data_IF_534132133120
#
_entry.id   IF_534132133120
#
_cell.length_a   1.000
_cell.length_b   1.000
_cell.length_c   1.000
_cell.angle_alpha   90.00
_cell.angle_beta   90.00
_cell.angle_gamma   90.00
#
_symmetry.space_group_name_H-M   'P 1'
#
loop_
_entity.id
_entity.type
_entity.pdbx_description
1 polymer ?
#
# COMPACT_ATOMS: atom_id res chain seq x y z
N UNK A 1 -41.05 -21.11 19.59
CA UNK A 1 -40.73 -20.94 20.99
C UNK A 1 -39.41 -20.55 21.13
N UNK A 2 -39.00 -19.55 21.48
CA UNK A 2 -38.29 -18.71 21.76
C UNK A 2 -37.33 -19.12 22.98
N UNK A 3 -36.20 -19.42 23.17
CA UNK A 3 -35.37 -20.06 24.55
C UNK A 3 -35.25 -18.92 25.11
N UNK A 4 -35.53 -18.75 26.51
CA UNK A 4 -35.39 -17.49 27.07
C UNK A 4 -33.52 -17.65 27.69
N UNK A 5 -33.15 -16.58 26.60
CA UNK A 5 -31.59 -16.96 27.44
C UNK A 5 -31.16 -17.13 28.90
N UNK A 6 -30.08 -18.10 29.29
CA UNK A 6 -30.03 -18.42 30.93
C UNK A 6 -29.34 -17.42 31.19
N UNK A 7 -29.42 -16.72 32.51
CA UNK A 7 -29.64 -15.68 33.42
C UNK A 7 -28.18 -15.57 32.83
N UNK A 8 -27.25 -14.32 32.89
CA UNK A 8 -26.27 -13.71 32.78
C UNK A 8 -25.11 -14.01 33.96
N UNK A 9 -25.81 -14.49 35.43
CA UNK A 9 -25.37 -15.00 36.75
C UNK A 9 -25.09 -16.34 36.10
N UNK A 10 -25.75 -17.11 36.04
CA UNK A 10 -25.58 -18.65 35.38
C UNK A 10 -24.70 -18.77 34.45
N UNK A 11 -24.36 -18.36 33.75
CA UNK A 11 -22.71 -17.93 33.03
C UNK A 11 -21.80 -17.68 33.66
N UNK A 12 -21.95 -16.80 34.28
CA UNK A 12 -20.51 -15.91 35.34
C UNK A 12 -20.49 -17.41 36.51
N UNK A 13 -21.11 -18.00 36.53
CA UNK A 13 -20.85 -19.29 37.58
C UNK A 13 -20.71 -20.01 37.26
N UNK A 14 -20.88 -20.38 35.57
CA UNK A 14 -19.89 -21.39 35.27
C UNK A 14 -18.50 -21.47 34.83
N UNK A 15 -18.28 -20.18 34.65
CA UNK A 15 -17.06 -19.41 33.80
C UNK A 15 -15.88 -19.25 34.99
N UNK A 16 -16.36 -18.71 36.26
CA UNK A 16 -15.70 -18.61 37.67
C UNK A 16 -15.64 -20.43 38.21
N UNK A 17 -15.92 -21.30 37.54
CA UNK A 17 -16.13 -22.69 37.65
C UNK A 17 -14.01 -23.14 38.06
N UNK A 18 -13.81 -23.89 38.64
CA UNK A 18 -12.67 -24.54 38.93
C UNK A 18 -12.12 -25.39 37.56
N UNK A 19 -13.26 -26.55 36.90
CA UNK A 19 -12.74 -27.29 36.60
C UNK A 19 -13.27 -26.93 34.98
N UNK A 20 -12.12 -27.20 34.20
CA UNK A 20 -12.66 -26.97 32.35
C UNK A 20 -13.28 -27.13 31.45
N UNK A 21 -14.56 -28.43 31.76
CA UNK A 21 -16.12 -29.02 31.38
C UNK A 21 -16.54 -27.82 32.03
N UNK A 22 -16.81 -27.39 32.97
CA UNK A 22 -17.79 -26.04 33.11
C UNK A 22 -17.51 -24.76 32.88
N UNK A 23 -15.90 -24.56 32.47
CA UNK A 23 -16.31 -23.21 32.15
C UNK A 23 -16.23 -23.35 30.37
N UNK A 24 -15.91 -24.58 29.47
CA UNK A 24 -16.17 -25.02 28.12
C UNK A 24 -17.63 -24.44 28.37
N UNK A 25 -18.63 -25.27 28.94
CA UNK A 25 -20.29 -25.08 29.31
C UNK A 25 -20.61 -23.67 29.75
N UNK A 26 -19.59 -22.97 30.30
CA UNK A 26 -19.75 -21.57 30.25
C UNK A 26 -19.70 -20.70 28.92
N UNK A 27 -18.68 -20.97 27.85
CA UNK A 27 -18.05 -20.69 27.00
C UNK A 27 -19.54 -20.30 25.89
N UNK A 28 -20.16 -21.75 25.86
CA UNK A 28 -20.91 -21.95 24.77
C UNK A 28 -22.40 -21.00 25.30
N UNK A 29 -22.67 -20.48 26.54
CA UNK A 29 -23.57 -19.95 27.06
C UNK A 29 -22.62 -18.36 26.34
N UNK A 30 -21.84 -18.45 26.97
CA UNK A 30 -21.14 -16.97 27.04
C UNK A 30 -21.34 -16.31 24.43
N UNK A 31 -21.42 -17.15 23.91
CA UNK A 31 -21.42 -17.01 22.52
C UNK A 31 -22.83 -16.61 22.25
N UNK A 32 -23.98 -16.76 23.41
CA UNK A 32 -25.23 -15.89 22.81
C UNK A 32 -25.25 -14.57 23.86
N UNK A 33 -24.61 -14.75 24.99
CA UNK A 33 -24.37 -12.97 25.09
C UNK A 33 -24.12 -12.16 24.21
N UNK A 34 -22.93 -12.34 23.81
CA UNK A 34 -22.10 -11.90 22.82
C UNK A 34 -22.90 -11.43 21.87
N UNK A 35 -23.80 -12.24 21.48
CA UNK A 35 -24.86 -11.83 20.39
C UNK A 35 -26.33 -11.05 20.87
N UNK A 36 -26.30 -10.70 21.96
CA UNK A 36 -27.41 -10.12 22.44
C UNK A 36 -27.14 -8.46 22.41
N UNK A 37 -25.33 -8.10 21.98
CA UNK A 37 -24.81 -7.07 22.19
C UNK A 37 -24.87 -5.83 23.00
N UNK A 38 -25.37 -6.73 25.00
CA UNK A 38 -24.55 -5.92 25.70
C UNK A 38 -22.96 -6.00 26.53
N UNK A 39 -22.45 -5.04 25.82
CA UNK A 39 -20.84 -4.29 26.14
C UNK A 39 -21.05 -4.63 27.78
N UNK A 40 -21.68 -4.25 28.69
CA UNK A 40 -21.09 -4.42 29.94
C UNK A 40 -21.19 -6.01 30.38
N UNK A 41 -21.65 -6.42 30.30
CA UNK A 41 -22.34 -8.28 30.45
C UNK A 41 -20.81 -8.70 29.65
N UNK A 42 -20.65 -8.24 28.97
CA UNK A 42 -19.63 -8.87 27.64
C UNK A 42 -18.58 -8.90 28.53
N UNK A 43 -18.31 -7.14 28.67
CA UNK A 43 -16.87 -7.49 30.07
C UNK A 43 -17.02 -8.03 31.22
N UNK A 44 -18.44 -8.40 31.49
CA UNK A 44 -18.21 -9.23 32.72
C UNK A 44 -17.62 -10.53 32.63
N UNK A 45 -18.30 -11.11 31.63
CA UNK A 45 -18.12 -12.39 30.92
C UNK A 45 -16.50 -12.85 30.66
N UNK A 46 -15.78 -11.51 30.30
CA UNK A 46 -14.38 -11.89 29.54
C UNK A 46 -13.89 -11.80 31.06
N UNK A 47 -13.96 -11.01 31.76
CA UNK A 47 -13.34 -11.18 33.53
C UNK A 47 -13.64 -12.43 33.85
N UNK A 48 -14.61 -13.28 33.58
CA UNK A 48 -14.98 -14.47 34.50
C UNK A 48 -14.38 -15.50 33.85
N UNK A 49 -13.65 -15.79 32.41
CA UNK A 49 -13.10 -16.43 31.57
C UNK A 49 -11.56 -16.60 32.16
N UNK A 50 -11.05 -15.15 31.88
CA UNK A 50 -9.94 -14.91 32.30
C UNK A 50 -9.10 -14.98 30.79
N UNK A 51 -8.43 -14.44 30.60
CA UNK A 51 -7.21 -14.66 29.20
C UNK A 51 -6.41 -15.62 29.43
N UNK A 52 -5.69 -16.61 30.38
CA UNK A 52 -5.55 -17.33 30.08
C UNK A 52 -5.87 -18.56 29.84
N UNK A 53 -7.18 -18.73 30.27
CA UNK A 53 -7.92 -19.60 29.93
C UNK A 53 -8.33 -19.92 28.27
N UNK A 54 -8.32 -18.60 27.85
CA UNK A 54 -8.95 -18.41 26.65
C UNK A 54 -7.14 -18.65 25.54
N UNK A 55 -5.81 -18.40 26.43
CA UNK A 55 -4.85 -18.73 25.74
C UNK A 55 -4.89 -20.34 26.03
N UNK A 56 -4.90 -20.71 26.91
CA UNK A 56 -4.66 -21.93 26.57
C UNK A 56 -5.30 -23.12 25.79
N UNK A 57 -6.82 -22.73 25.58
CA UNK A 57 -7.73 -22.92 24.85
C UNK A 57 -7.01 -22.90 23.37
N UNK A 58 -6.78 -21.59 22.75
CA UNK A 58 -5.80 -21.56 21.57
C UNK A 58 -5.32 -22.86 21.14
N UNK A 59 -4.05 -22.65 22.33
CA UNK A 59 -2.92 -23.57 22.34
C UNK A 59 -3.06 -25.04 22.25
N UNK A 60 -3.92 -25.73 22.56
CA UNK A 60 -4.96 -26.81 23.00
C UNK A 60 -5.51 -26.95 21.05
N UNK A 61 -6.02 -25.98 20.82
CA UNK A 61 -6.44 -26.32 19.31
C UNK A 61 -5.37 -26.24 18.45
N UNK A 62 -4.39 -25.43 18.36
CA UNK A 62 -2.99 -25.20 18.11
C UNK A 62 -1.99 -26.67 17.96
N UNK A 63 -2.70 -27.41 18.71
CA UNK A 63 -1.93 -28.88 19.23
C UNK A 63 -0.52 -28.40 19.72
N UNK A 64 -0.37 -27.25 20.48
CA UNK A 64 0.75 -26.93 21.56
C UNK A 64 0.81 -27.74 22.45
N UNK A 65 0.08 -28.32 23.11
CA UNK A 65 -0.64 -29.05 24.42
C UNK A 65 -0.83 -30.73 23.29
N UNK A 66 -0.09 -31.32 24.63
CA UNK A 66 -0.34 -33.16 24.42
C UNK A 66 -1.43 -33.32 24.85
N UNK A 67 -2.16 -34.42 24.28
CA UNK A 67 -3.82 -34.58 23.94
C UNK A 67 -4.54 -34.30 23.22
N UNK A 68 -5.82 -35.03 23.37
CA UNK A 68 -6.84 -35.02 22.35
C UNK A 68 -7.11 -35.56 20.97
N UNK A 69 -7.50 -36.09 20.23
CA UNK A 69 -8.17 -36.47 18.81
C UNK A 69 -8.32 -35.02 18.33
N UNK A 70 -7.79 -35.26 16.69
CA UNK A 70 -7.64 -33.83 16.03
C UNK A 70 -8.71 -33.19 15.62
N UNK A 71 -10.05 -34.10 15.87
CA UNK A 71 -11.03 -33.21 15.39
C UNK A 71 -11.56 -32.73 16.98
N UNK A 72 -11.25 -33.20 18.24
CA UNK A 72 -11.34 -32.44 19.29
C UNK A 72 -10.69 -30.90 19.01
N UNK A 73 -9.07 -31.10 18.72
CA UNK A 73 -8.54 -29.94 19.09
C UNK A 73 -9.18 -28.56 18.04
N UNK A 74 -9.71 -29.53 16.33
CA UNK A 74 -10.55 -28.16 15.53
C UNK A 74 -11.41 -27.63 16.45
N UNK A 75 -12.38 -28.32 17.00
CA UNK A 75 -13.49 -28.15 17.56
C UNK A 75 -13.51 -26.91 19.02
N UNK A 76 -12.12 -27.28 19.84
CA UNK A 76 -11.42 -26.36 20.80
C UNK A 76 -11.49 -25.23 20.01
N UNK A 77 -10.54 -25.24 18.96
CA UNK A 77 -9.92 -24.02 18.01
C UNK A 77 -10.75 -23.05 17.61
N UNK A 78 -12.07 -23.63 16.81
CA UNK A 78 -13.23 -23.36 16.18
C UNK A 78 -13.38 -22.28 17.68
N UNK A 79 -13.99 -23.12 18.64
CA UNK A 79 -15.01 -22.43 19.89
C UNK A 79 -13.90 -21.39 20.30
N UNK A 80 -12.79 -21.36 20.86
CA UNK A 80 -11.61 -20.43 20.98
C UNK A 80 -11.94 -19.08 20.16
N UNK A 81 -11.54 -19.09 19.18
CA UNK A 81 -11.68 -18.19 18.02
C UNK A 81 -13.23 -17.55 18.29
N UNK A 82 -14.16 -18.23 18.09
CA UNK A 82 -15.49 -17.89 17.92
C UNK A 82 -15.89 -16.99 18.91
N UNK A 83 -15.94 -17.28 20.16
CA UNK A 83 -15.72 -17.01 21.58
C UNK A 83 -14.98 -15.48 21.55
N UNK A 84 -13.70 -15.50 21.27
CA UNK A 84 -12.81 -14.64 21.45
C UNK A 84 -12.87 -13.12 20.58
N UNK A 85 -13.52 -13.45 19.07
CA UNK A 85 -14.29 -12.33 18.05
C UNK A 85 -15.23 -12.06 18.69
N UNK A 86 -16.47 -12.75 19.23
CA UNK A 86 -17.76 -12.17 20.04
C UNK A 86 -16.96 -11.18 21.21
N UNK A 87 -16.05 -11.62 22.00
CA UNK A 87 -15.80 -10.90 23.06
C UNK A 87 -14.56 -9.20 22.69
N UNK A 88 -14.42 -9.27 21.34
CA UNK A 88 -13.74 -8.86 21.20
C UNK A 88 -14.21 -7.25 20.12
N UNK A 89 -15.87 -8.10 19.92
CA UNK A 89 -16.59 -6.53 19.58
C UNK A 89 -16.73 -5.60 20.24
N UNK A 90 -16.63 -5.61 21.52
CA UNK A 90 -16.55 -4.62 22.86
C UNK A 90 -15.15 -4.13 22.47
N UNK A 91 -14.64 -3.23 22.61
CA UNK A 91 -13.17 -1.85 22.46
C UNK A 91 -12.44 -2.08 23.80
N UNK A 92 -13.08 -2.39 24.65
CA UNK A 92 -12.62 -2.44 26.17
C UNK A 92 -12.05 -3.74 26.07
N UNK A 93 -12.74 -4.81 25.94
CA UNK A 93 -11.90 -6.12 25.67
C UNK A 93 -11.00 -6.27 24.29
N UNK A 94 -11.21 -5.70 23.18
CA UNK A 94 -10.21 -5.79 22.47
C UNK A 94 -9.21 -4.92 22.72
N UNK A 95 -9.19 -3.89 23.46
CA UNK A 95 -7.71 -3.65 23.97
C UNK A 95 -7.15 -4.20 25.03
N UNK A 96 -7.54 -5.13 25.32
CA UNK A 96 -7.01 -5.51 26.95
C UNK A 96 -5.56 -6.28 26.75
N UNK A 97 -5.07 -6.03 27.14
CA UNK A 97 -3.42 -6.83 26.72
C UNK A 97 -3.50 -8.35 26.74
N UNK A 98 -4.50 -9.33 27.50
CA UNK A 98 -4.79 -10.38 27.14
C UNK A 98 -4.75 -10.94 26.43
N UNK A 99 -5.83 -10.27 25.35
CA UNK A 99 -6.30 -10.32 23.85
C UNK A 99 -5.27 -9.83 22.80
N UNK A 100 -4.40 -8.80 23.12
CA UNK A 100 -3.53 -8.28 21.84
C UNK A 100 -2.52 -8.79 21.94
N UNK A 101 -2.45 -9.80 22.99
CA UNK A 101 -1.42 -10.95 23.25
C UNK A 101 -2.00 -12.04 22.15
N UNK A 102 -2.90 -12.18 21.95
CA UNK A 102 -3.25 -13.61 20.91
C UNK A 102 -2.95 -13.18 20.02
N UNK A 103 -2.71 -12.04 19.15
CA UNK A 103 -2.43 -11.86 17.86
C UNK A 103 -1.75 -13.08 16.90
N UNK A 104 -0.24 -13.09 17.77
CA UNK A 104 0.45 -14.09 17.13
C UNK A 104 -0.21 -14.89 16.99
N UNK A 105 -0.66 -15.93 17.74
CA UNK A 105 -1.58 -16.79 17.88
C UNK A 105 -2.85 -16.83 17.02
N UNK A 106 -3.67 -15.96 16.99
CA UNK A 106 -4.38 -15.51 15.90
C UNK A 106 -4.26 -16.01 14.49
N UNK A 107 -3.01 -15.45 14.06
CA UNK A 107 -1.92 -15.34 12.92
C UNK A 107 -1.64 -16.55 12.53
N UNK A 108 -0.92 -17.34 13.53
CA UNK A 108 -0.81 -18.89 12.92
C UNK A 108 -2.35 -19.65 12.72
N UNK A 109 -3.37 -19.27 13.31
CA UNK A 109 -4.42 -20.05 13.57
C UNK A 109 -4.82 -19.47 11.84
N UNK A 110 -4.68 -18.77 11.47
CA UNK A 110 -5.02 -18.16 10.42
C UNK A 110 -4.75 -19.02 9.28
N UNK A 111 -2.98 -18.70 9.17
CA UNK A 111 -2.27 -19.92 8.37
C UNK A 111 -2.37 -20.93 8.07
N UNK A 112 -2.82 -21.54 9.37
CA UNK A 112 -2.92 -23.28 9.23
C UNK A 112 -4.29 -23.74 9.33
N UNK A 113 -5.68 -22.98 9.28
CA UNK A 113 -6.73 -22.97 8.78
C UNK A 113 -6.81 -23.69 7.29
N UNK A 114 -7.84 -24.29 7.04
CA UNK A 114 -8.40 -24.44 5.77
C UNK A 114 -10.20 -24.37 5.70
N UNK A 115 -10.51 -24.07 7.17
CA UNK A 115 -11.70 -23.65 7.47
C UNK A 115 -11.95 -22.55 6.81
N UNK A 116 -12.71 -22.04 5.98
CA UNK A 116 -13.30 -20.15 5.45
C UNK A 116 -13.75 -19.40 6.58
N UNK A 117 -15.09 -19.91 7.20
CA UNK A 117 -15.14 -19.12 8.72
C UNK A 117 -14.71 -18.93 9.55
N UNK A 118 -13.24 -19.89 10.18
CA UNK A 118 -12.28 -19.24 11.09
C UNK A 118 -11.32 -18.28 10.80
N UNK A 119 -11.31 -18.79 9.27
CA UNK A 119 -10.04 -17.77 8.75
C UNK A 119 -10.81 -16.44 8.28
N UNK A 120 -11.86 -16.26 8.12
CA UNK A 120 -12.41 -14.94 8.31
C UNK A 120 -12.94 -14.65 9.59
N UNK A 121 -13.70 -15.42 10.99
CA UNK A 121 -13.54 -14.45 12.00
C UNK A 121 -11.81 -14.60 12.28
N UNK A 122 -10.62 -15.07 12.16
CA UNK A 122 -9.27 -14.98 12.77
C UNK A 122 -9.23 -13.24 11.92
N UNK A 123 -9.54 -12.76 11.07
CA UNK A 123 -9.28 -11.74 10.29
C UNK A 123 -9.99 -10.51 10.77
N UNK A 124 -11.73 -10.64 11.18
CA UNK A 124 -12.44 -9.58 11.73
C UNK A 124 -12.16 -9.89 12.98
N UNK A 125 -11.13 -10.54 13.95
CA UNK A 125 -10.66 -10.70 15.51
C UNK A 125 -9.75 -9.62 15.27
N UNK A 126 -8.61 -10.06 14.34
CA UNK A 126 -7.25 -9.63 14.12
C UNK A 126 -7.85 -7.70 13.95
N UNK A 127 -8.65 -7.37 13.13
CA UNK A 127 -9.29 -5.89 12.90
C UNK A 127 -9.33 -5.76 14.00
N UNK A 128 -10.42 -6.00 14.61
CA UNK A 128 -11.06 -5.29 15.88
C UNK A 128 -9.90 -5.25 16.91
N UNK A 129 -8.81 -5.94 17.13
CA UNK A 129 -8.04 -5.93 18.09
C UNK A 129 -6.48 -4.48 17.73
N UNK A 130 -7.09 -4.38 16.47
CA UNK A 130 -5.89 -3.12 15.63
C UNK A 130 -6.72 -1.85 15.94
N UNK A 131 -7.86 -2.04 15.88
CA UNK A 131 -9.01 -1.20 15.65
C UNK A 131 -8.62 -0.18 17.23
N UNK A 132 -8.84 -1.28 18.05
CA UNK A 132 -9.15 -0.81 19.49
C UNK A 132 -7.70 -0.44 20.08
N UNK A 133 -6.80 -1.07 19.85
CA UNK A 133 -5.36 -1.12 20.48
C UNK A 133 -4.06 -1.06 19.24
N UNK A 134 -3.25 0.45 19.63
CA UNK A 134 -2.33 0.73 19.29
C UNK A 134 -0.93 -0.09 19.51
N UNK A 135 -0.67 -0.44 20.69
CA UNK A 135 -0.24 -2.12 20.79
C UNK A 135 -0.48 -2.98 20.06
N UNK A 136 -2.16 -3.29 19.79
CA UNK A 136 -2.50 -4.49 18.79
C UNK A 136 -2.31 -4.54 17.22
N UNK A 137 -1.89 -3.15 16.91
CA UNK A 137 -1.52 -2.97 15.73
C UNK A 137 0.05 -3.32 15.45
N UNK A 138 0.98 -3.22 17.00
CA UNK A 138 2.26 -3.21 16.46
C UNK A 138 2.84 -4.64 17.17
N UNK A 139 1.44 -5.33 17.40
CA UNK A 139 1.70 -6.47 17.46
C UNK A 139 2.30 -8.02 15.83
N UNK A 140 1.48 -7.15 14.86
CA UNK A 140 1.72 -7.23 13.91
C UNK A 140 3.28 -7.35 12.91
N UNK A 141 3.51 -6.13 13.23
CA UNK A 141 5.35 -5.70 13.15
C UNK A 141 6.22 -7.01 14.20
N UNK A 142 5.94 -7.84 14.92
CA UNK A 142 6.58 -8.84 15.74
C UNK A 142 6.90 -10.17 14.44
N UNK A 143 8.29 -10.39 14.80
CA UNK A 143 8.90 -11.23 13.69
C UNK A 143 7.70 -12.63 13.27
N UNK A 144 7.63 -12.56 12.00
CA UNK A 144 7.04 -13.46 11.78
C UNK A 144 5.62 -13.61 11.51
N UNK A 145 4.64 -12.61 12.42
CA UNK A 145 3.43 -12.57 12.45
C UNK A 145 2.82 -12.03 10.96
N UNK A 146 3.25 -11.23 9.89
CA UNK A 146 3.50 -10.78 9.08
C UNK A 146 3.12 -11.42 7.52
N UNK A 147 4.01 -13.12 8.32
CA UNK A 147 4.44 -13.93 7.29
C UNK A 147 3.44 -15.31 7.35
N UNK A 148 3.07 -15.04 8.50
CA UNK A 148 1.70 -15.83 8.91
C UNK A 148 0.57 -15.62 8.09
N UNK A 149 0.40 -14.24 8.16
CA UNK A 149 -0.81 -13.10 7.53
C UNK A 149 -0.50 -13.80 6.05
N UNK A 150 0.67 -13.44 5.33
CA UNK A 150 1.16 -13.16 4.01
C UNK A 150 0.51 -14.74 3.57
N UNK A 151 1.44 -15.98 4.14
CA UNK A 151 1.18 -17.55 3.87
C UNK A 151 -0.58 -17.16 3.49
N UNK A 152 -1.25 -17.09 4.43
CA UNK A 152 -2.60 -17.32 4.20
C UNK A 152 -3.21 -16.48 2.79
N UNK A 153 -3.06 -15.22 2.97
CA UNK A 153 -3.08 -14.75 1.73
C UNK A 153 -3.52 -15.52 0.33
N UNK A 154 -1.99 -16.09 0.18
CA UNK A 154 -1.65 -16.58 -1.09
C UNK A 154 -2.17 -17.75 -1.11
N UNK A 155 -2.89 -18.29 -0.46
CA UNK A 155 -4.03 -19.47 -0.49
C UNK A 155 -5.49 -19.28 -0.83
N UNK A 156 -5.67 -18.05 -0.26
CA UNK A 156 -6.66 -17.88 -0.86
C UNK A 156 -7.38 -17.52 -2.36
N UNK A 157 -8.43 -17.80 -2.65
CA UNK A 157 -9.45 -17.53 -3.54
C UNK A 157 -9.93 -16.00 -4.26
N UNK A 158 -9.48 -15.56 -4.85
CA UNK A 158 -9.58 -14.58 -5.56
C UNK A 158 -11.14 -14.18 -5.70
N UNK A 159 -11.53 -13.19 -5.05
CA UNK A 159 -12.87 -12.44 -4.60
C UNK A 159 -13.53 -12.69 -3.40
N UNK A 160 -13.20 -14.08 -2.65
CA UNK A 160 -13.03 -14.13 -1.43
C UNK A 160 -13.55 -13.02 -0.30
N UNK A 161 -14.66 -13.58 0.84
CA UNK A 161 -14.78 -12.48 1.80
C UNK A 161 -13.07 -12.22 2.85
N UNK A 162 -12.58 -13.39 2.91
CA UNK A 162 -11.19 -13.60 3.84
C UNK A 162 -10.61 -12.78 2.71
N UNK A 163 -9.96 -12.33 1.68
CA UNK A 163 -9.24 -11.65 1.04
C UNK A 163 -9.74 -9.87 1.04
N UNK A 164 -10.95 -9.87 1.18
CA UNK A 164 -11.70 -8.10 1.60
C UNK A 164 -11.45 -8.24 3.01
N UNK A 165 -11.33 -9.32 3.94
CA UNK A 165 -10.81 -9.11 5.73
C UNK A 165 -9.24 -8.47 5.61
N UNK A 166 -9.19 -9.30 4.48
CA UNK A 166 -7.67 -9.35 4.63
C UNK A 166 -7.31 -7.78 4.27
N UNK A 167 -7.51 -7.34 3.40
CA UNK A 167 -6.97 -6.01 2.65
C UNK A 167 -7.88 -4.94 3.68
N UNK A 168 -8.36 -5.24 4.28
CA UNK A 168 -9.51 -3.97 5.24
C UNK A 168 -8.39 -4.13 6.82
N UNK A 169 -8.03 -5.40 6.68
CA UNK A 169 -6.94 -5.18 8.08
C UNK A 169 -5.67 -4.29 7.54
N UNK A 170 -5.01 -4.85 6.62
CA UNK A 170 -3.62 -4.03 5.98
C UNK A 170 -4.60 -2.51 5.66
N UNK A 171 -5.17 -2.05 5.41
CA UNK A 171 -5.66 -0.74 5.17
C UNK A 171 -6.04 -0.28 6.58
N UNK A 172 -5.88 -0.61 7.52
CA UNK A 172 -5.81 -0.66 9.23
C UNK A 172 -4.68 -0.25 9.30
N UNK A 173 -4.11 -1.03 8.73
CA UNK A 173 -2.40 -1.19 9.70
C UNK A 173 -1.55 -0.47 8.96
N UNK A 174 -1.63 0.04 7.69
CA UNK A 174 -1.34 1.13 7.01
C UNK A 174 -1.41 2.75 7.93
N UNK A 175 -2.43 2.50 8.11
CA UNK A 175 -2.91 4.22 8.77
C UNK A 175 -2.35 4.34 10.02
N UNK A 176 -2.30 3.15 10.32
CA UNK A 176 -1.95 3.46 12.23
C UNK A 176 -0.48 2.90 12.11
N UNK A 177 0.61 2.09 11.87
CA UNK A 177 1.62 2.36 12.40
C UNK A 177 2.28 3.54 11.55
N UNK A 178 3.31 3.70 12.56
CA UNK A 178 4.26 4.83 12.06
C UNK A 178 5.66 4.47 12.23
N UNK A 179 6.47 3.69 10.85
CA UNK A 179 7.53 3.65 10.09
C UNK A 179 8.94 4.62 11.19
N UNK A 180 8.59 6.13 11.65
CA UNK A 180 9.64 6.72 12.23
C UNK A 180 10.61 6.21 13.61
N UNK A 181 9.24 5.34 13.93
CA UNK A 181 9.68 5.21 15.43
C UNK A 181 9.69 3.34 15.76
N UNK A 182 10.06 3.28 14.67
CA UNK A 182 10.31 1.32 14.17
C UNK A 182 11.79 0.97 14.18
N UNK A 183 12.00 -0.19 15.08
CA UNK A 183 13.25 -1.02 15.66
C UNK A 183 13.36 -1.68 14.04
N UNK A 184 14.53 -2.32 13.75
CA UNK A 184 14.63 -3.17 12.47
C UNK A 184 14.20 -4.54 12.56
N UNK A 185 13.68 -5.02 13.33
CA UNK A 185 12.22 -6.09 13.56
C UNK A 185 11.25 -5.81 12.92
N UNK A 186 10.62 -4.72 13.53
CA UNK A 186 9.33 -3.96 13.24
C UNK A 186 9.47 -4.19 11.66
N UNK A 187 10.64 -3.28 11.04
CA UNK A 187 10.75 -2.79 10.10
C UNK A 187 10.66 -4.00 8.63
N UNK A 188 10.86 -5.28 9.55
CA UNK A 188 10.49 -6.33 8.54
C UNK A 188 9.40 -6.84 8.93
N UNK A 189 8.58 -6.25 9.47
CA UNK A 189 7.06 -6.66 9.20
C UNK A 189 6.53 -6.16 8.22
N UNK A 190 7.11 -4.92 8.48
CA UNK A 190 6.62 -4.22 6.88
C UNK A 190 6.82 -3.96 5.44
N UNK A 191 8.41 -4.69 5.76
CA UNK A 191 8.58 -5.03 4.30
C UNK A 191 8.11 -6.03 4.09
N UNK A 192 7.65 -7.50 4.51
CA UNK A 192 6.76 -8.52 4.17
C UNK A 192 5.21 -7.59 3.82
N UNK A 193 4.57 -6.97 4.60
CA UNK A 193 3.58 -6.19 3.97
C UNK A 193 3.46 -5.72 2.70
N UNK A 194 5.07 -4.77 2.60
CA UNK A 194 5.20 -4.57 1.09
C UNK A 194 5.20 -5.58 -0.15
N UNK A 195 5.55 -6.84 0.42
CA UNK A 195 5.96 -8.09 -0.66
C UNK A 195 4.22 -8.80 -0.53
N UNK A 196 3.65 -8.45 0.32
CA UNK A 196 2.42 -9.24 0.27
C UNK A 196 1.68 -8.09 -0.84
N UNK A 197 1.44 -6.95 -0.38
CA UNK A 197 0.94 -5.95 -0.91
C UNK A 197 0.62 -5.52 -2.43
N UNK A 198 2.32 -6.03 -2.72
CA UNK A 198 3.06 -5.95 -4.51
C UNK A 198 2.11 -7.89 -5.07
N UNK A 199 2.35 -8.67 -3.98
CA UNK A 199 1.99 -9.43 -5.04
C UNK A 199 0.46 -9.88 -5.54
N UNK A 200 -0.44 -9.16 -4.48
CA UNK A 200 -1.98 -9.01 -4.35
C UNK A 200 -1.73 -8.01 -6.04
N UNK A 201 -1.60 -6.81 -6.04
CA UNK A 201 -1.11 -5.57 -6.59
C UNK A 201 -1.22 -6.40 -8.01
N UNK A 202 -0.57 -7.53 -8.25
CA UNK A 202 0.00 -8.33 -9.56
C UNK A 202 -0.99 -9.63 -9.99
N UNK A 203 -1.45 -10.01 -9.35
CA UNK A 203 -2.32 -11.02 -9.74
C UNK A 203 -3.66 -10.91 -9.43
N UNK A 204 -4.30 -9.73 -8.04
CA UNK A 204 -5.56 -9.63 -8.43
C UNK A 204 -6.13 -9.01 -9.35
N UNK A 205 -7.76 -9.40 -10.13
CA UNK A 205 -8.40 -8.57 -10.83
C UNK A 205 -9.67 -7.70 -10.38
N UNK A 206 -10.23 -8.13 -9.15
CA UNK A 206 -10.89 -6.85 -8.86
C UNK A 206 -10.72 -5.56 -7.94
N UNK A 207 -11.70 -4.95 -7.72
CA UNK A 207 -11.68 -3.64 -7.32
C UNK A 207 -10.57 -3.60 -5.91
N UNK A 208 -10.37 -4.95 -5.41
CA UNK A 208 -9.03 -4.62 -4.00
C UNK A 208 -7.41 -4.57 -4.76
N UNK A 209 -7.23 -4.77 -6.22
CA UNK A 209 -6.28 -4.23 -6.76
C UNK A 209 -6.00 -2.79 -6.47
N UNK A 210 -7.05 -2.07 -6.81
CA UNK A 210 -6.75 -0.64 -6.90
C UNK A 210 -6.77 0.04 -5.03
N UNK A 211 -6.75 -1.20 -4.33
CA UNK A 211 -7.31 -0.54 -3.06
C UNK A 211 -5.71 -1.32 -2.36
N UNK A 212 -5.22 -2.32 -3.27
CA UNK A 212 -3.13 -2.49 -2.48
C UNK A 212 -2.75 -1.44 -3.92
N UNK A 213 -2.85 -1.18 -5.37
CA UNK A 213 -1.91 -0.23 -5.30
C UNK A 213 -2.18 1.36 -4.28
N UNK A 214 -2.82 1.47 -4.03
CA UNK A 214 -3.28 2.70 -3.09
C UNK A 214 -2.53 2.51 -1.65
N UNK A 215 -2.39 1.57 -0.95
CA UNK A 215 -1.53 1.29 0.12
C UNK A 215 -0.49 1.43 0.08
N UNK A 216 0.32 0.85 -1.23
CA UNK A 216 1.59 0.49 -1.93
C UNK A 216 2.18 1.69 -2.08
N UNK A 217 1.62 2.93 -3.11
CA UNK A 217 1.39 4.16 -3.00
C UNK A 217 2.11 5.33 -1.49
N UNK A 218 1.24 4.58 -0.52
CA UNK A 218 1.29 5.52 1.00
C UNK A 218 2.70 5.01 1.34
N UNK A 219 2.97 3.54 1.56
CA UNK A 219 3.61 3.37 2.40
C UNK A 219 5.35 3.78 1.49
N UNK A 220 5.27 3.78 0.29
CA UNK A 220 6.29 3.69 -0.80
C UNK A 220 6.68 5.70 -0.78
N UNK A 221 5.70 6.10 -0.80
CA UNK A 221 5.83 7.55 -1.21
C UNK A 221 6.83 8.39 -0.27
N UNK A 222 6.80 7.76 1.42
CA UNK A 222 7.66 9.00 1.98
C UNK A 222 8.99 9.06 1.76
N UNK A 223 9.43 10.06 1.60
CA UNK A 223 11.07 10.55 1.31
C UNK A 223 11.47 10.23 2.59
N UNK A 224 12.92 9.47 2.15
CA UNK A 224 13.85 8.89 3.12
C UNK A 224 13.64 8.23 4.53
N UNK A 225 12.75 7.11 4.42
CA UNK A 225 11.93 6.37 5.10
C UNK A 225 12.92 5.33 5.43
N UNK A 226 13.28 4.84 6.74
CA UNK A 226 14.23 3.60 7.37
C UNK A 226 12.79 2.27 6.62
N UNK A 227 12.16 2.42 6.06
CA UNK A 227 11.50 1.21 5.69
C UNK A 227 12.14 1.03 4.30
N UNK A 228 12.59 1.77 3.38
CA UNK A 228 13.41 2.33 2.16
C UNK A 228 14.60 1.58 2.14
N UNK A 229 15.29 1.67 3.29
CA UNK A 229 16.84 0.98 3.54
C UNK A 229 16.56 -0.57 3.64
N UNK A 230 15.84 -0.86 4.45
CA UNK A 230 14.83 -2.31 4.83
C UNK A 230 14.48 -2.87 3.45
N UNK A 231 13.99 -2.29 2.36
CA UNK A 231 13.31 -2.94 1.12
C UNK A 231 14.73 -3.15 0.56
N UNK A 232 15.77 -1.66 0.56
CA UNK A 232 17.10 -2.18 -0.83
C UNK A 232 17.48 -3.31 0.07
N UNK A 233 17.94 -3.27 1.36
CA UNK A 233 18.68 -4.63 2.12
C UNK A 233 17.86 -5.88 1.14
N UNK A 234 17.02 -5.95 0.77
CA UNK A 234 15.94 -7.06 0.56
C UNK A 234 17.13 -7.95 -0.72
N UNK A 235 17.14 -9.05 -0.72
CA UNK A 235 18.11 -9.85 -2.10
C UNK A 235 16.96 -10.01 -2.87
N UNK A 236 17.37 -9.97 -4.52
CA UNK A 236 16.86 -9.68 -5.62
C UNK A 236 15.72 -10.32 -5.51
N UNK A 237 14.77 -9.52 -5.32
CA UNK A 237 13.17 -9.23 -4.90
C UNK A 237 11.91 -9.93 -5.76
N UNK A 238 11.26 -10.74 -5.30
CA UNK A 238 9.83 -11.20 -6.14
C UNK A 238 8.97 -10.10 -6.44
N UNK A 239 9.68 -8.77 -5.18
CA UNK A 239 8.41 -8.11 -4.74
C UNK A 239 8.27 -6.74 -6.01
N UNK A 240 9.61 -6.32 -6.38
CA UNK A 240 9.73 -5.18 -7.39
C UNK A 240 9.16 -5.74 -8.51
N UNK A 241 9.24 -6.82 -9.05
CA UNK A 241 8.56 -8.06 -10.40
C UNK A 241 7.37 -7.28 -10.23
N UNK A 242 6.51 -8.29 -9.15
CA UNK A 242 5.35 -8.03 -9.28
C UNK A 242 4.62 -6.57 -9.57
N UNK A 243 5.30 -5.16 -8.70
CA UNK A 243 5.06 -3.87 -9.23
C UNK A 243 4.81 -3.97 -10.40
N UNK A 244 6.15 -3.70 -10.86
CA UNK A 244 5.70 -4.13 -12.40
C UNK A 244 4.85 -4.32 -13.12
N UNK A 245 4.10 -5.98 -12.58
CA UNK A 245 3.24 -6.46 -13.67
C UNK A 245 1.84 -5.70 -13.11
N UNK A 246 1.75 -5.18 -11.67
CA UNK A 246 0.54 -4.38 -11.69
C UNK A 246 0.58 -2.83 -12.31
N UNK A 247 1.43 -2.52 -12.14
CA UNK A 247 1.45 -1.26 -12.96
C UNK A 247 1.27 -1.33 -14.38
N UNK A 248 1.81 -2.56 -15.05
CA UNK A 248 1.53 -2.92 -16.53
C UNK A 248 0.31 -3.06 -16.84
N UNK A 249 -0.42 -3.78 -15.79
CA UNK A 249 -1.81 -4.13 -15.84
C UNK A 249 -3.05 -2.71 -15.93
N UNK A 250 -2.51 -1.88 -15.07
CA UNK A 250 -3.40 -0.94 -14.90
C UNK A 250 -3.06 0.57 -16.11
N UNK A 251 -1.80 0.31 -16.65
CA UNK A 251 -1.50 1.27 -17.32
C UNK A 251 -2.21 0.75 -18.78
N UNK A 252 -1.82 -0.53 -19.65
CA UNK A 252 -2.45 -1.28 -20.26
C UNK A 252 -4.47 -0.98 -20.44
N UNK A 253 -4.58 -0.80 -19.18
CA UNK A 253 -6.12 -1.15 -19.25
C UNK A 253 -7.16 0.12 -19.11
N UNK A 254 -8.10 0.40 -19.88
CA UNK A 254 -9.24 1.42 -19.76
C UNK A 254 -9.50 1.71 -18.26
N UNK A 255 -8.67 1.78 -17.31
CA UNK A 255 -9.22 2.48 -16.26
C UNK A 255 -9.17 3.70 -16.12
N UNK A 256 -10.14 4.42 -15.02
CA UNK A 256 -10.26 5.64 -14.68
C UNK A 256 -8.85 6.39 -14.47
N UNK A 257 -8.83 7.77 -14.97
CA UNK A 257 -7.43 8.52 -14.84
C UNK A 257 -6.45 8.40 -13.73
N UNK A 258 -7.46 8.68 -12.42
CA UNK A 258 -6.92 8.50 -11.44
C UNK A 258 -6.02 7.46 -10.78
N UNK A 259 -6.52 6.04 -11.45
CA UNK A 259 -5.47 5.01 -10.77
C UNK A 259 -4.87 5.09 -12.04
N UNK A 260 -4.54 5.67 -12.87
CA UNK A 260 -2.95 5.68 -14.12
C UNK A 260 -2.23 6.90 -13.12
N UNK A 261 -2.53 7.71 -12.31
CA UNK A 261 -1.82 8.37 -11.71
C UNK A 261 -1.44 7.98 -10.92
N UNK A 262 -1.57 7.29 -10.28
CA UNK A 262 -1.33 6.57 -8.80
C UNK A 262 -0.33 5.41 -9.58
N UNK A 263 -0.60 4.58 -10.45
CA UNK A 263 0.63 3.44 -11.09
C UNK A 263 1.68 4.39 -11.14
N UNK A 264 1.85 5.28 -11.93
CA UNK A 264 2.88 6.25 -12.67
C UNK A 264 3.37 6.82 -11.00
N UNK A 265 2.82 7.67 -9.91
CA UNK A 265 3.53 7.86 -8.62
C UNK A 265 4.27 6.40 -8.44
N UNK A 266 3.83 5.54 -8.35
CA UNK A 266 4.36 4.02 -7.51
C UNK A 266 5.14 3.86 -8.46
N UNK A 267 5.57 3.54 -9.92
CA UNK A 267 6.15 3.61 -10.76
C UNK A 267 7.98 4.83 -10.36
N UNK A 268 7.39 6.03 -9.72
CA UNK A 268 8.15 7.04 -9.48
C UNK A 268 8.99 6.72 -8.58
N UNK A 269 8.04 6.10 -7.07
CA UNK A 269 8.71 5.79 -5.61
C UNK A 269 9.58 4.85 -5.57
N UNK A 270 9.19 3.70 -6.86
CA UNK A 270 9.80 2.29 -7.45
C UNK A 270 11.29 3.26 -7.57
N UNK A 271 11.25 4.26 -8.60
CA UNK A 271 12.43 4.30 -9.25
C UNK A 271 13.39 5.24 -7.80
N UNK A 272 12.58 6.16 -6.94
CA UNK A 272 13.11 7.02 -5.92
C UNK A 272 13.82 5.61 -5.19
N UNK A 273 13.31 4.57 -4.90
CA UNK A 273 14.25 3.26 -3.86
C UNK A 273 14.70 2.36 -4.60
N UNK A 274 15.10 2.06 -6.01
CA UNK A 274 16.17 1.42 -5.89
C UNK A 274 17.15 1.56 -6.83
N UNK A 275 16.55 2.77 -7.73
CA UNK A 275 17.79 3.57 -8.60
C UNK A 275 16.84 3.88 -9.72
N UNK A 276 17.06 4.30 -10.90
CA UNK A 276 16.64 4.73 -12.30
C UNK A 276 16.75 3.18 -13.05
N UNK A 277 17.88 2.31 -12.82
CA UNK A 277 17.67 1.32 -13.55
C UNK A 277 16.90 0.06 -13.49
N UNK A 278 16.01 0.19 -12.19
CA UNK A 278 14.68 -0.69 -11.92
C UNK A 278 13.76 -0.64 -12.95
N UNK A 279 13.59 1.04 -14.13
CA UNK A 279 12.52 0.42 -14.89
C UNK A 279 13.18 -0.43 -16.47
N UNK A 280 14.30 -0.14 -16.26
CA UNK A 280 15.22 -1.02 -17.46
C UNK A 280 15.42 -2.05 -17.13
N UNK A 281 15.53 -2.50 -15.63
CA UNK A 281 16.02 -4.21 -15.34
C UNK A 281 14.78 -5.16 -16.03
N UNK A 282 15.46 -6.26 -16.40
CA UNK A 282 15.50 -7.37 -16.95
C UNK A 282 15.02 -8.36 -15.81
N UNK A 283 13.76 -8.61 -14.90
CA UNK A 283 13.22 -9.42 -14.20
C UNK A 283 12.89 -10.79 -14.57
N UNK A 284 13.56 -11.91 -14.61
CA UNK A 284 13.12 -13.23 -15.48
C UNK A 284 12.06 -13.89 -13.79
N UNK A 285 10.99 -13.47 -13.88
CA UNK A 285 10.41 -14.44 -13.05
C UNK A 285 9.93 -15.48 -13.51
N UNK A 286 10.04 -16.62 -12.67
CA UNK A 286 10.18 -18.02 -13.17
C UNK A 286 8.76 -18.67 -13.28
N UNK A 287 7.96 -17.75 -13.08
CA UNK A 287 6.59 -18.55 -13.44
C UNK A 287 5.37 -17.99 -14.01
N UNK A 288 5.73 -16.90 -15.05
CA UNK A 288 4.64 -15.94 -15.93
C UNK A 288 5.23 -16.45 -17.14
N UNK A 289 4.22 -16.79 -18.47
CA UNK A 289 4.75 -16.73 -19.67
C UNK A 289 4.28 -15.42 -20.46
N UNK A 290 3.72 -14.56 -20.09
CA UNK A 290 3.44 -13.52 -20.63
C UNK A 290 3.96 -12.09 -19.77
N UNK A 291 5.04 -12.00 -18.95
CA UNK A 291 6.15 -10.93 -19.03
C UNK A 291 5.62 -10.12 -20.29
N UNK A 292 5.54 -8.88 -19.91
CA UNK A 292 6.05 -7.61 -20.97
C UNK A 292 7.38 -7.44 -20.73
N UNK A 293 7.91 -7.24 -22.24
CA UNK A 293 9.33 -6.91 -22.63
C UNK A 293 9.57 -5.92 -21.96
N UNK A 294 11.06 -5.45 -21.02
CA UNK A 294 11.10 -4.16 -20.43
C UNK A 294 10.90 -3.30 -21.52
N UNK A 295 12.02 -3.54 -22.75
CA UNK A 295 11.35 -1.89 -23.92
C UNK A 295 10.04 -1.79 -24.01
N UNK A 296 9.08 -2.48 -23.85
CA UNK A 296 7.88 -2.00 -23.87
C UNK A 296 7.19 -1.62 -22.55
N UNK A 297 7.71 -2.10 -21.49
CA UNK A 297 7.22 -1.59 -20.12
C UNK A 297 7.57 -0.21 -19.65
N UNK A 298 9.09 0.00 -20.22
CA UNK A 298 9.73 1.57 -20.04
C UNK A 298 8.42 2.61 -21.41
N UNK A 299 8.51 2.50 -22.21
CA UNK A 299 7.95 3.16 -23.39
C UNK A 299 6.31 3.02 -22.80
N UNK A 300 5.47 1.90 -22.09
CA UNK A 300 4.16 2.16 -21.58
C UNK A 300 4.42 3.42 -20.69
N UNK A 301 5.46 3.14 -19.53
CA UNK A 301 5.15 4.01 -18.66
C UNK A 301 5.52 5.61 -18.85
N UNK A 302 6.34 6.14 -19.86
CA UNK A 302 6.78 7.34 -20.85
C UNK A 302 5.86 7.85 -21.22
N UNK A 303 5.09 6.76 -22.36
CA UNK A 303 3.79 7.30 -23.45
C UNK A 303 2.85 7.61 -22.18
N UNK A 304 2.26 6.91 -20.64
CA UNK A 304 1.40 7.32 -19.66
C UNK A 304 1.39 8.18 -19.43
N UNK A 305 3.10 8.40 -18.61
CA UNK A 305 3.27 9.99 -18.11
C UNK A 305 3.14 11.44 -18.90
N UNK A 306 3.35 11.22 -20.01
CA UNK A 306 3.49 11.75 -21.52
C UNK A 306 2.01 12.46 -21.29
N UNK A 307 1.31 11.70 -21.57
CA UNK A 307 -0.19 12.17 -21.92
C UNK A 307 -0.68 12.63 -20.61
N UNK A 308 -0.33 11.92 -19.16
CA UNK A 308 -1.25 12.40 -17.92
C UNK A 308 -0.54 14.42 -17.51
N UNK A 309 0.97 14.13 -17.98
CA UNK A 309 1.43 15.96 -18.39
C UNK A 309 0.69 16.63 -19.33
N UNK A 310 0.54 16.07 -20.23
CA UNK A 310 -0.34 16.95 -20.87
C UNK A 310 -1.72 17.50 -20.64
N UNK A 311 -2.53 16.46 -19.89
CA UNK A 311 -3.70 16.72 -19.37
C UNK A 311 -3.38 17.75 -18.01
N UNK A 312 -2.94 17.54 -17.55
CA UNK A 312 -2.75 18.26 -16.26
C UNK A 312 -2.20 19.78 -16.52
N UNK A 313 -1.46 20.16 -17.35
CA UNK A 313 -0.38 21.39 -18.57
C UNK A 313 -1.53 21.98 -18.23
N UNK A 314 -2.27 21.32 -19.29
CA UNK A 314 -4.07 21.94 -19.90
C UNK A 314 -4.69 22.38 -18.74
N UNK A 315 -5.20 21.53 -17.88
CA UNK A 315 -6.31 21.75 -16.94
C UNK A 315 -5.42 22.80 -16.32
N UNK A 316 -4.28 22.88 -15.73
CA UNK A 316 -3.18 24.05 -14.95
C UNK A 316 -3.70 25.46 -16.05
N UNK A 317 -3.23 25.51 -16.90
CA UNK A 317 -3.45 26.86 -17.60
C UNK A 317 -4.70 27.08 -17.61
N UNK A 318 -5.87 26.56 -18.00
CA UNK A 318 -7.25 26.60 -17.85
C UNK A 318 -7.42 27.03 -16.31
N UNK A 319 -7.05 26.67 -15.52
CA UNK A 319 -7.95 27.18 -14.17
C UNK A 319 -7.06 28.02 -13.98
N UNK A 320 -5.73 28.71 -14.33
CA UNK A 320 -4.92 29.84 -13.95
C UNK A 320 -4.93 31.09 -14.71
N UNK A 321 -5.49 30.92 -15.85
CA UNK A 321 -5.13 31.80 -17.01
C UNK A 321 -6.39 32.32 -17.51
N UNK A 322 -7.58 30.98 -17.60
CA UNK A 322 -9.27 31.32 -18.30
C UNK A 322 -10.24 31.15 -17.32
N UNK A 323 -9.95 30.57 -16.09
CA UNK A 323 -11.29 30.20 -15.33
C UNK A 323 -11.66 31.61 -14.27
N UNK A 324 -13.06 32.30 -14.49
CA UNK A 324 -13.47 33.20 -13.74
C UNK A 324 -13.88 33.46 -11.90
N UNK A 325 -13.35 32.17 -11.65
CA UNK A 325 -14.35 31.57 -10.86
C UNK A 325 -13.18 31.56 -9.43
N UNK A 326 -13.02 32.11 -8.06
CA UNK A 326 -11.79 32.18 -7.00
C UNK A 326 -11.68 31.26 -5.75
N UNK A 327 -12.70 30.70 -5.61
CA UNK A 327 -12.83 30.38 -4.12
C UNK A 327 -13.16 28.95 -3.99
N UNK A 328 -13.28 27.97 -5.26
CA UNK A 328 -12.94 26.07 -5.51
C UNK A 328 -11.53 26.25 -5.83
N UNK A 329 -11.21 26.50 -6.60
CA UNK A 329 -9.77 26.90 -7.49
C UNK A 329 -8.42 26.45 -6.74
N UNK A 330 -8.33 26.39 -5.49
CA UNK A 330 -7.13 26.93 -4.48
C UNK A 330 -6.36 25.29 -4.64
N UNK A 331 -7.50 24.54 -3.88
CA UNK A 331 -7.21 23.56 -3.49
C UNK A 331 -7.06 22.54 -4.72
N UNK A 332 -7.65 22.47 -5.80
CA UNK A 332 -7.84 21.53 -7.08
C UNK A 332 -6.29 21.84 -7.70
N UNK A 333 -6.19 23.22 -7.87
CA UNK A 333 -4.85 23.51 -8.22
C UNK A 333 -3.40 23.58 -7.35
N UNK A 334 -3.88 23.24 -6.33
CA UNK A 334 -2.39 22.44 -4.76
C UNK A 334 -2.63 21.09 -5.65
N UNK A 335 -3.61 20.46 -5.46
CA UNK A 335 -3.94 19.25 -5.61
C UNK A 335 -2.90 18.28 -7.18
N UNK A 336 -3.31 19.62 -8.06
CA UNK A 336 -2.60 19.04 -9.51
C UNK A 336 -1.50 19.50 -9.68
N UNK A 337 -0.91 20.49 -9.28
CA UNK A 337 0.67 20.70 -8.93
C UNK A 337 1.05 20.23 -8.09
N UNK A 338 1.30 19.20 -6.94
CA UNK A 338 1.48 18.13 -6.71
C UNK A 338 1.71 17.08 -7.56
N UNK A 339 0.81 16.96 -8.27
CA UNK A 339 0.19 15.44 -9.65
C UNK A 339 1.60 15.51 -10.86
N UNK A 340 1.63 17.34 -10.91
CA UNK A 340 2.67 17.76 -12.08
C UNK A 340 3.93 17.33 -11.52
N UNK A 341 4.27 17.67 -10.53
CA UNK A 341 5.71 17.30 -9.82
C UNK A 341 5.77 16.32 -9.78
N UNK A 342 5.24 15.21 -9.07
CA UNK A 342 5.52 13.93 -9.65
C UNK A 342 5.81 13.58 -10.55
N UNK A 343 4.82 13.90 -11.58
CA UNK A 343 5.14 13.39 -12.88
C UNK A 343 6.33 14.06 -13.72
N UNK A 344 6.62 15.03 -13.38
CA UNK A 344 8.07 15.79 -13.53
C UNK A 344 9.31 14.61 -13.42
N UNK A 345 9.16 14.40 -11.75
CA UNK A 345 9.95 13.44 -11.31
C UNK A 345 10.23 12.12 -12.01
N UNK A 346 9.18 11.83 -12.55
CA UNK A 346 9.26 10.27 -13.02
C UNK A 346 10.04 10.81 -14.32
N UNK A 347 9.61 11.81 -14.99
CA UNK A 347 10.12 11.96 -16.60
C UNK A 347 11.68 12.03 -16.18
N UNK A 348 12.35 13.39 -15.65
CA UNK A 348 13.54 13.37 -14.92
C UNK A 348 14.50 11.99 -14.28
N UNK A 349 13.90 11.06 -14.24
CA UNK A 349 14.22 9.97 -13.60
C UNK A 349 14.54 8.77 -14.94
N UNK A 350 13.67 9.17 -15.54
CA UNK A 350 13.48 8.17 -17.19
C UNK A 350 14.46 8.94 -17.95
N UNK A 351 15.09 10.34 -17.82
CA UNK A 351 15.82 11.15 -18.80
C UNK A 351 17.41 10.52 -18.08
N UNK A 352 17.41 10.70 -16.65
CA UNK A 352 18.50 10.00 -16.39
C UNK A 352 18.87 8.61 -16.72
N UNK A 353 17.88 7.77 -15.96
CA UNK A 353 18.12 6.19 -16.90
C UNK A 353 18.38 6.15 -18.45
N UNK A 354 17.99 6.82 -19.44
CA UNK A 354 18.05 7.22 -20.49
C UNK A 354 19.79 7.36 -20.79
N UNK A 355 20.22 8.64 -20.34
CA UNK A 355 21.53 9.29 -20.60
C UNK A 355 23.02 8.11 -19.92
N UNK A 356 22.57 7.86 -18.68
CA UNK A 356 22.98 6.18 -18.38
C UNK A 356 23.46 5.31 -19.20
N UNK A 357 22.11 4.77 -19.75
CA UNK A 357 22.05 3.45 -21.20
C UNK A 357 22.67 3.78 -22.12
N UNK A 358 23.11 5.53 -22.71
CA UNK A 358 23.99 5.93 -23.53
C UNK A 358 25.03 6.16 -23.46
N UNK A 359 26.29 6.21 -22.22
CA UNK A 359 27.49 6.86 -21.62
C UNK A 359 28.64 5.51 -21.86
N UNK A 360 28.11 4.17 -22.04
CA UNK A 360 28.87 3.48 -22.39
C UNK A 360 30.15 2.96 -21.29
N UNK A 361 30.28 3.37 -20.48
CA UNK A 361 31.61 3.31 -19.44
C UNK A 361 30.53 2.37 -18.27
N UNK A 362 30.75 0.88 -18.11
CA UNK A 362 30.64 0.01 -17.48
C UNK A 362 29.70 -1.16 -17.15
N UNK A 363 29.76 -2.20 -17.62
CA UNK A 363 29.36 -3.39 -17.99
C UNK A 363 27.89 -3.26 -19.06
N UNK A 364 28.23 -4.54 -19.52
CA UNK A 364 27.31 -4.69 -20.68
C UNK A 364 25.29 -4.60 -19.66
N UNK A 365 24.76 -4.06 -19.45
CA UNK A 365 23.66 -3.54 -18.62
C UNK A 365 22.48 -3.10 -20.15
N UNK A 366 22.76 -3.27 -21.10
CA UNK A 366 21.73 -3.13 -22.27
C UNK A 366 20.13 -4.16 -22.33
N UNK A 367 19.36 -4.07 -21.02
CA UNK A 367 18.29 -4.64 -21.40
C UNK A 367 17.06 -3.76 -22.19
N UNK A 368 17.48 -2.44 -22.92
CA UNK A 368 16.81 -1.68 -23.35
C UNK A 368 17.48 -1.43 -24.81
N UNK A 369 16.68 -1.57 -26.30
CA UNK A 369 17.60 -1.33 -27.57
C UNK A 369 17.42 -0.26 -27.31
N UNK A 370 17.86 0.01 -28.47
CA UNK A 370 18.44 1.26 -29.43
C UNK A 370 17.30 1.95 -29.76
N UNK A 371 16.66 0.93 -30.60
CA UNK A 371 15.11 2.27 -31.18
C UNK A 371 13.55 1.99 -29.99
N UNK A 372 14.39 1.33 -28.61
CA UNK A 372 13.57 1.84 -27.79
C UNK A 372 13.90 3.51 -27.24
N UNK A 373 15.46 3.56 -27.29
CA UNK A 373 15.86 4.67 -26.65
C UNK A 373 15.67 5.77 -27.27
N UNK A 374 15.49 5.47 -29.09
CA UNK A 374 15.57 6.64 -29.97
C UNK A 374 13.61 6.89 -29.82
N UNK A 375 13.11 6.11 -29.68
CA UNK A 375 11.48 6.27 -29.14
C UNK A 375 11.20 7.16 -28.00
N UNK A 376 11.76 7.36 -26.44
CA UNK A 376 11.84 7.23 -25.57
C UNK A 376 12.29 9.12 -25.84
N UNK A 377 13.24 9.09 -26.62
CA UNK A 377 14.12 10.66 -26.72
C UNK A 377 12.74 11.70 -27.93
N UNK A 378 12.50 10.48 -28.81
CA UNK A 378 11.07 11.76 -29.22
C UNK A 378 10.19 12.06 -28.64
N UNK A 379 9.85 10.95 -27.72
CA UNK A 379 8.46 11.52 -26.94
C UNK A 379 9.07 12.53 -25.65
N UNK A 380 10.09 12.37 -24.78
CA UNK A 380 11.15 13.47 -24.20
C UNK A 380 11.01 14.38 -25.10
N UNK A 381 11.55 14.75 -26.29
CA UNK A 381 11.03 15.98 -26.87
C UNK A 381 9.79 17.15 -27.05
N UNK A 382 8.65 15.93 -27.48
CA UNK A 382 6.95 16.24 -27.57
C UNK A 382 6.62 16.67 -26.13
N UNK A 383 6.88 16.10 -24.68
CA UNK A 383 6.93 16.66 -23.34
C UNK A 383 7.39 17.78 -23.29
N UNK A 384 8.98 18.08 -23.81
CA UNK A 384 9.49 19.59 -22.98
C UNK A 384 8.77 20.07 -23.86
N UNK A 385 8.54 20.14 -25.48
CA UNK A 385 7.92 21.00 -25.68
C UNK A 385 6.67 21.36 -25.62
N UNK A 386 5.57 20.51 -24.83
CA UNK A 386 4.51 21.05 -24.24
C UNK A 386 5.05 21.72 -23.03
N UNK A 387 6.08 21.27 -21.95
CA UNK A 387 6.17 21.86 -20.78
C UNK A 387 6.86 23.45 -21.35
N UNK A 388 7.43 23.82 -22.27
CA UNK A 388 8.09 25.38 -23.14
C UNK A 388 6.74 25.98 -23.13
N UNK A 389 5.38 25.37 -24.33
CA UNK A 389 4.32 26.08 -24.38
C UNK A 389 3.28 26.15 -22.76
N UNK A 390 3.38 25.67 -22.44
CA UNK A 390 2.90 25.88 -20.92
C UNK A 390 3.72 27.47 -20.20
N UNK A 391 5.05 27.34 -20.50
CA UNK A 391 6.03 28.47 -19.79
C UNK A 391 5.70 29.99 -20.83
N UNK A 392 5.34 29.63 -22.24
CA UNK A 392 5.08 30.34 -22.49
C UNK A 392 3.64 31.04 -22.74
N UNK A 393 2.58 30.19 -22.03
CA UNK A 393 1.30 30.36 -21.70
C UNK A 393 1.58 31.67 -20.42
N UNK A 394 2.32 30.94 -19.77
CA UNK A 394 2.51 31.97 -18.57
C UNK A 394 3.25 33.76 -18.60
N UNK A 395 3.96 33.41 -19.79
CA UNK A 395 5.10 34.80 -20.03
C UNK A 395 3.92 35.41 -21.03
N UNK A 396 2.60 35.08 -21.44
CA UNK A 396 2.12 35.80 -22.17
C UNK A 396 0.82 36.15 -21.47
N UNK A 397 0.84 35.53 -20.27
CA UNK A 397 -0.18 36.28 -19.07
C UNK A 397 0.57 37.10 -17.84
N UNK A 398 1.74 37.15 -18.24
CA UNK A 398 2.49 37.76 -16.86
C UNK A 398 2.90 37.25 -15.67
N UNK A 399 2.37 35.92 -15.84
CA UNK A 399 2.68 35.08 -14.81
C UNK A 399 4.13 34.56 -14.21
N UNK A 400 4.60 35.00 -13.21
CA UNK A 400 6.42 34.94 -12.83
C UNK A 400 6.31 34.02 -11.49
N UNK A 401 5.41 33.95 -10.97
CA UNK A 401 5.19 33.12 -9.52
C UNK A 401 4.66 31.91 -9.64
N UNK A 402 5.32 30.50 -9.22
CA UNK A 402 4.74 29.39 -8.96
C UNK A 402 5.99 28.55 -8.74
N UNK A 403 4.98 27.40 -8.00
CA UNK A 403 6.11 26.36 -7.92
C UNK A 403 6.45 25.39 -9.17
N UNK A 404 4.82 24.97 -9.69
CA UNK A 404 4.74 24.61 -10.92
C UNK A 404 5.78 24.93 -12.46
N UNK A 405 5.79 26.50 -12.45
CA UNK A 405 6.33 26.90 -13.14
C UNK A 405 8.34 26.74 -13.15
N UNK A 406 8.86 26.83 -11.74
CA UNK A 406 9.88 26.40 -10.91
C UNK A 406 10.09 24.71 -11.44
N UNK A 407 9.16 24.06 -11.20
CA UNK A 407 9.16 22.35 -11.47
C UNK A 407 9.20 22.36 -13.09
N UNK A 408 8.74 23.37 -14.18
CA UNK A 408 8.46 23.11 -15.46
C UNK A 408 10.10 23.77 -15.67
N UNK A 409 10.17 24.63 -15.82
CA UNK A 409 11.72 25.18 -15.38
C UNK A 409 12.95 24.10 -15.13
N UNK A 410 13.33 23.54 -14.20
CA UNK A 410 13.61 22.45 -13.56
C UNK A 410 13.61 21.33 -14.32
N UNK A 411 12.83 20.94 -15.04
CA UNK A 411 12.51 19.54 -16.29
C UNK A 411 12.95 20.05 -17.63
N UNK A 412 12.82 21.25 -17.91
CA UNK A 412 13.64 21.97 -18.96
C UNK A 412 15.10 21.79 -18.81
N UNK A 413 15.75 22.47 -17.95
CA UNK A 413 16.89 22.19 -17.35
C UNK A 413 17.37 20.87 -17.47
N UNK A 414 16.50 20.30 -16.75
CA UNK A 414 17.63 18.57 -16.42
C UNK A 414 17.70 18.36 -18.28
N UNK A 415 16.22 18.40 -18.66
CA UNK A 415 16.73 17.74 -20.56
C UNK A 415 17.64 18.27 -21.10
N UNK A 416 17.81 19.59 -21.12
CA UNK A 416 18.56 20.27 -22.16
C UNK A 416 20.23 19.94 -21.47
N UNK A 417 20.74 19.80 -20.45
CA UNK A 417 21.78 19.07 -19.74
C UNK A 417 22.23 17.79 -20.77
N UNK A 418 21.16 16.99 -21.12
CA UNK A 418 21.34 15.63 -21.81
C UNK A 418 21.16 16.26 -23.36
N UNK A 419 20.48 17.24 -23.71
CA UNK A 419 20.06 17.33 -24.91
C UNK A 419 19.87 18.49 -25.27
N UNK A 420 20.93 19.62 -25.71
CA UNK A 420 21.17 21.06 -25.85
C UNK A 420 20.48 21.15 -26.82
N UNK A 421 20.41 20.69 -28.03
CA UNK A 421 19.85 21.27 -28.87
C UNK A 421 18.14 21.32 -29.21
N UNK A 422 17.61 20.54 -28.13
CA UNK A 422 16.15 20.19 -28.24
C UNK A 422 15.77 21.51 -28.10
N UNK A 423 14.46 21.94 -28.72
CA UNK A 423 13.89 22.87 -28.77
C UNK A 423 14.09 24.03 -28.89
N UNK A 424 15.48 24.35 -29.24
CA UNK A 424 16.43 25.48 -29.57
C UNK A 424 15.74 26.46 -30.07
N UNK A 425 14.52 27.09 -30.78
CA UNK A 425 13.81 27.76 -31.12
C UNK A 425 12.86 28.27 -29.75
N UNK A 426 12.18 27.81 -29.44
CA UNK A 426 11.21 27.77 -28.21
C UNK A 426 12.22 28.38 -27.20
N UNK A 427 13.35 27.18 -26.59
CA UNK A 427 14.29 27.45 -25.69
C UNK A 427 15.20 28.77 -25.38
N UNK A 428 15.38 29.30 -26.76
CA UNK A 428 16.00 30.55 -26.48
C UNK A 428 14.75 31.44 -26.64
N UNK A 429 13.67 31.78 -26.67
CA UNK A 429 12.78 32.49 -26.89
C UNK A 429 12.49 32.39 -25.56
N UNK A 430 12.33 32.23 -24.42
CA UNK A 430 11.93 31.27 -23.32
C UNK A 430 13.02 31.62 -22.63
N UNK A 431 14.17 31.76 -22.68
CA UNK A 431 15.64 31.89 -22.03
C UNK A 431 15.49 32.60 -20.67
N UNK A 432 14.88 33.95 -21.20
CA UNK A 432 15.07 35.33 -20.34
C UNK A 432 13.83 35.17 -19.16
N UNK A 433 12.98 34.65 -19.57
CA UNK A 433 11.45 34.40 -18.68
C UNK A 433 11.90 33.20 -17.88
N UNK A 434 12.42 31.93 -18.24
CA UNK A 434 13.17 30.88 -17.37
C UNK A 434 13.61 31.37 -15.80
N UNK A 435 14.76 32.11 -16.30
CA UNK A 435 15.60 33.19 -15.55
C UNK A 435 14.76 33.88 -14.42
N UNK A 436 13.38 34.47 -14.87
CA UNK A 436 12.82 35.14 -14.51
C UNK A 436 11.91 34.81 -13.30
N UNK A 437 11.71 33.44 -13.20
CA UNK A 437 10.77 32.70 -12.64
C UNK A 437 10.88 32.76 -11.48
N UNK A 438 10.12 32.75 -10.48
CA UNK A 438 10.29 32.88 -8.83
C UNK A 438 9.37 32.19 -8.06
N UNK A 439 9.56 31.11 -6.87
CA UNK A 439 9.27 30.63 -6.41
C UNK A 439 7.69 31.21 -5.56
N UNK A 440 6.42 30.26 -5.33
CA UNK A 440 5.16 31.21 -4.95
C UNK A 440 5.68 32.05 -3.38
N UNK A 441 6.89 31.63 -2.99
CA UNK A 441 7.06 32.30 -0.99
C UNK A 441 8.25 32.45 -1.51
N UNK A 442 8.59 33.21 -2.70
CA UNK A 442 9.69 33.97 -2.70
C UNK A 442 9.76 35.35 -2.17
N UNK A 443 10.12 36.46 -1.30
CA UNK A 443 9.96 37.45 -1.38
C UNK A 443 10.29 38.75 -2.26
N UNK A 444 9.59 39.25 -3.24
CA UNK A 444 10.13 40.28 -4.14
C UNK A 444 10.98 40.60 -3.85
N UNK A 445 11.72 40.99 -4.74
CA UNK A 445 13.17 41.77 -4.58
C UNK A 445 13.03 42.59 -5.46
#
# INVERSE_FOLDING_TARGET
MAASAPPLDDCLRLLRGERDEQKLAGLLVAANVCRAGDAAAVVEVYRAVGCRFLRRLLNTGLGKVEGGKEEEREAYLRLSVTVLAGLARVPEVAADEGVVSTVPLIAEVASKSNDQAVTEECFELLSLIAIASEDGAYKFCEPGVMDMIFLQITSLPDGSKSIELAINLFQLLVHKLRVDNMNVEQLQGMTTMVTCLARLFAVLHTAVKFDALHMLTTLLSQKESPLHDSLRSMPASIWESHIRVGITAILQNRVVSSEKLHALLLAECMMSILGEDWLSEDYKIKDNQNVMPVDKFVLLVLESARVEVAVLLNELAYLKYESSETSQTDDAISQKQRNLAILFSLIERIIKMISNASSGEGAPSQAICESTIMQAITGLNETISLVLDFLQDAKDHGQRKGDDLLAAARIVGSYLAEAPYACKDKTRNLLEFIFSIEGQDEPRS
#
